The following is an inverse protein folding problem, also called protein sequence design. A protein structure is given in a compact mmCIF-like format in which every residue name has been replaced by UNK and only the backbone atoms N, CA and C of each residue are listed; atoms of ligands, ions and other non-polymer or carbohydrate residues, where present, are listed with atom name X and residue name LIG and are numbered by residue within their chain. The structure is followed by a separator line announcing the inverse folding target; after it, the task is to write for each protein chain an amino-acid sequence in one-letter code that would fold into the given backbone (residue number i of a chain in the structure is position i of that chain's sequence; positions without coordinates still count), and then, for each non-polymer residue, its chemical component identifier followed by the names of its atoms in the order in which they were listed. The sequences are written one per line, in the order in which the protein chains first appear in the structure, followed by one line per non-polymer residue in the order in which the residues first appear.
data_IF_267951565976
#
_entry.id   IF_267951565976
#
_cell.length_a   1.000
_cell.length_b   1.000
_cell.length_c   1.000
_cell.angle_alpha   90.00
_cell.angle_beta   90.00
_cell.angle_gamma   90.00
#
_symmetry.space_group_name_H-M   'P 1'
#
loop_
_entity.id
_entity.type
_entity.pdbx_description
1 polymer ?
#
# COMPACT_ATOMS: atom_id res chain seq x y z
N UNK A 1 -15.42 -22.15 -3.68
CA UNK A 1 -15.43 -20.74 -3.56
C UNK A 1 -14.18 -20.08 -3.50
N UNK A 2 -14.13 -18.81 -4.25
CA UNK A 2 -12.67 -17.98 -4.40
C UNK A 2 -13.20 -16.98 -3.65
N UNK A 3 -11.87 -16.83 -2.46
CA UNK A 3 -12.18 -16.11 -1.45
C UNK A 3 -11.60 -14.50 -1.64
N UNK A 4 -11.98 -13.37 -1.83
CA UNK A 4 -11.22 -12.03 -2.02
C UNK A 4 -10.80 -11.68 -0.65
N UNK A 5 -9.44 -10.43 -1.08
CA UNK A 5 -8.98 -9.75 -0.45
C UNK A 5 -9.48 -8.07 -0.62
N UNK A 6 -10.04 -7.83 0.07
CA UNK A 6 -10.65 -6.53 -0.06
C UNK A 6 -10.02 -5.32 0.18
N UNK A 7 -8.87 -4.73 -0.37
CA UNK A 7 -8.29 -3.78 -0.22
C UNK A 7 -8.94 -2.34 0.01
N UNK A 8 -8.51 -1.19 0.55
CA UNK A 8 -9.27 0.05 0.86
C UNK A 8 -7.53 0.84 1.31
N UNK A 9 -7.38 1.54 -0.16
CA UNK A 9 -6.02 2.76 -0.36
C UNK A 9 -6.51 4.04 0.11
N UNK A 10 -5.49 5.01 -0.20
CA UNK A 10 -5.89 6.37 -0.02
C UNK A 10 -5.64 7.00 -1.39
N UNK A 11 -4.79 6.63 -2.13
CA UNK A 11 -4.54 7.07 -3.59
C UNK A 11 -5.00 6.53 -4.79
N UNK A 12 -4.60 7.21 -5.39
CA UNK A 12 -4.87 6.61 -7.40
C UNK A 12 -3.59 5.24 -7.37
N UNK A 13 -2.23 5.81 -7.04
CA UNK A 13 -1.28 4.88 -7.48
C UNK A 13 -1.37 4.10 -6.50
N UNK A 14 -1.95 4.03 -5.05
CA UNK A 14 -1.96 2.71 -4.15
C UNK A 14 -2.92 1.68 -4.27
N UNK A 15 -3.97 2.37 -5.21
CA UNK A 15 -4.65 1.28 -6.11
C UNK A 15 -4.65 0.27 -7.12
N UNK A 16 -3.31 0.85 -7.63
CA UNK A 16 -2.69 -0.31 -8.76
C UNK A 16 -1.76 -0.99 -7.78
N UNK A 17 -0.78 -0.30 -7.80
CA UNK A 17 0.29 -0.94 -6.46
C UNK A 17 0.02 -1.84 -5.22
N UNK A 18 -0.88 -1.86 -4.60
CA UNK A 18 -1.72 -2.80 -3.60
C UNK A 18 -1.99 -3.79 -4.23
N UNK A 19 -2.93 -4.07 -5.30
CA UNK A 19 -3.21 -5.30 -6.31
C UNK A 19 -2.11 -6.26 -6.35
N UNK A 20 -1.10 -5.42 -7.31
CA UNK A 20 0.51 -5.86 -7.57
C UNK A 20 0.91 -6.81 -6.42
N UNK A 21 1.71 -6.21 -5.20
CA UNK A 21 2.25 -6.47 -4.28
C UNK A 21 1.10 -7.58 -3.39
N UNK A 22 -0.46 -7.02 -3.49
CA UNK A 22 -1.22 -8.45 -2.70
C UNK A 22 -0.85 -9.41 -3.69
N UNK A 23 -1.33 -9.61 -4.85
CA UNK A 23 -0.65 -10.94 -5.71
C UNK A 23 0.16 -11.44 -5.78
N UNK A 24 1.60 -10.83 -5.30
CA UNK A 24 2.72 -11.23 -5.30
C UNK A 24 2.98 -12.07 -4.19
N UNK A 25 2.46 -11.49 -2.60
CA UNK A 25 2.32 -11.96 -1.43
C UNK A 25 1.40 -13.54 -1.80
N UNK A 26 0.42 -13.53 -1.98
CA UNK A 26 -0.12 -14.85 -2.81
C UNK A 26 0.62 -15.54 -3.19
N UNK A 27 1.51 -15.09 -3.96
CA UNK A 27 1.58 -15.79 -5.11
C UNK A 27 3.30 -16.96 -4.64
N UNK A 28 3.81 -15.71 -3.60
CA UNK A 28 4.90 -16.42 -2.63
C UNK A 28 4.73 -17.33 -1.73
N UNK A 29 3.39 -17.63 -1.54
CA UNK A 29 2.36 -18.25 -0.20
C UNK A 29 1.90 -19.29 -0.89
N UNK A 30 1.60 -19.15 -2.12
CA UNK A 30 1.01 -20.68 -3.04
C UNK A 30 -0.05 -20.61 -2.95
N UNK A 31 -0.66 -19.38 -2.93
CA UNK A 31 -2.37 -18.99 -2.18
C UNK A 31 -2.77 -18.84 -3.93
N UNK A 32 -2.82 -19.41 -4.44
CA UNK A 32 -3.84 -19.56 -5.93
C UNK A 32 -5.04 -19.31 -5.68
N UNK A 33 -5.95 -19.39 -4.71
CA UNK A 33 -7.49 -19.91 -4.29
C UNK A 33 -7.89 -18.63 -3.53
N UNK A 34 -6.75 -17.39 -3.73
CA UNK A 34 -7.32 -16.19 -3.29
C UNK A 34 -7.86 -14.98 -4.26
N UNK A 35 -8.34 -14.35 -4.42
CA UNK A 35 -8.65 -13.13 -4.93
C UNK A 35 -7.92 -11.82 -4.45
N UNK A 36 -7.74 -10.89 -5.27
CA UNK A 36 -7.58 -9.45 -4.82
C UNK A 36 -8.59 -8.65 -5.56
N UNK A 37 -9.82 -8.11 -4.80
CA UNK A 37 -10.81 -7.38 -5.31
C UNK A 37 -10.09 -6.44 -5.85
N UNK A 38 -11.00 -5.30 -6.64
CA UNK A 38 -10.42 -3.63 -7.16
C UNK A 38 -10.59 -2.87 -5.48
N UNK A 39 -9.34 -2.55 -5.90
CA UNK A 39 -8.85 -1.67 -4.24
C UNK A 39 -10.35 -0.51 -4.10
N UNK A 40 -10.94 -0.54 -2.93
CA UNK A 40 -11.51 0.68 -2.85
C UNK A 40 -10.80 2.24 -2.56
N UNK A 41 -10.89 3.16 -2.72
CA UNK A 41 -10.13 4.05 -2.51
C UNK A 41 -10.99 5.42 -1.32
N UNK A 42 -10.40 5.86 -0.20
CA UNK A 42 -10.80 6.72 0.38
C UNK A 42 -9.27 7.67 0.56
N UNK A 43 -9.86 9.05 0.77
CA UNK A 43 -8.13 10.42 0.84
C UNK A 43 -8.18 10.23 2.35
N UNK A 44 -7.29 10.16 2.79
CA UNK A 44 -6.44 10.20 4.10
C UNK A 44 -7.21 11.02 5.10
N UNK A 45 -7.38 12.51 4.65
CA UNK A 45 -7.94 13.37 5.76
C UNK A 45 -9.58 12.99 5.86
N UNK A 46 -10.42 12.04 5.20
CA UNK A 46 -11.65 11.27 5.25
C UNK A 46 -11.44 10.11 6.26
N UNK A 47 -10.40 9.11 6.04
CA UNK A 47 -9.79 7.99 7.06
C UNK A 47 -10.23 8.16 8.68
N UNK A 48 -9.79 9.30 8.66
CA UNK A 48 -9.16 10.04 10.25
C UNK A 48 -10.33 10.19 10.95
N UNK A 49 -11.42 11.08 9.82
CA UNK A 49 -12.87 11.34 10.64
C UNK A 49 -13.56 9.85 11.17
N UNK A 50 -14.76 10.18 12.33
CA UNK A 50 -15.40 9.18 12.86
C UNK A 50 -16.40 8.92 11.66
N UNK A 51 -16.70 7.59 11.89
CA UNK A 51 -17.46 7.29 10.44
C UNK A 51 -17.25 7.16 8.72
N UNK A 52 -16.28 7.67 8.85
CA UNK A 52 -15.91 8.14 7.51
C UNK A 52 -14.77 6.56 6.66
N UNK A 53 -13.81 6.08 7.56
CA UNK A 53 -13.49 4.61 7.54
C UNK A 53 -14.74 3.21 7.41
N UNK A 54 -15.35 3.52 8.67
CA UNK A 54 -16.46 2.53 8.93
C UNK A 54 -17.14 2.61 7.35
N UNK A 55 -17.79 3.42 6.69
CA UNK A 55 -18.49 3.80 5.79
C UNK A 55 -17.60 3.49 4.54
N UNK A 56 -16.25 3.21 4.64
CA UNK A 56 -15.43 2.64 3.59
C UNK A 56 -15.27 1.38 3.60
N UNK A 57 -15.79 0.74 4.58
CA UNK A 57 -15.41 -0.40 4.79
C UNK A 57 -16.83 -1.28 4.40
N UNK A 58 -17.53 -0.59 4.53
CA UNK A 58 -19.18 -1.41 4.55
C UNK A 58 -19.46 -1.00 2.78
N UNK A 59 -18.88 -0.01 2.33
CA UNK A 59 -18.87 -0.03 0.93
C UNK A 59 -18.35 -0.52 0.09
N UNK A 60 -16.74 -0.69 0.27
CA UNK A 60 -15.92 -1.70 0.05
C UNK A 60 -16.38 -3.20 0.34
N UNK A 61 -17.07 -3.60 1.12
CA UNK A 61 -17.77 -4.88 1.41
C UNK A 61 -19.36 -5.38 0.52
N UNK A 62 -20.06 -4.06 0.38
CA UNK A 62 -21.02 -4.04 -0.55
C UNK A 62 -21.46 -4.37 -1.67
N UNK A 63 -20.28 -4.59 -2.66
CA UNK A 63 -19.81 -4.52 -4.04
C UNK A 63 -19.49 -5.86 -4.42
N UNK A 64 -19.36 -6.36 -3.29
CA UNK A 64 -17.87 -8.09 -3.44
C UNK A 64 -18.56 -9.23 -3.21
N UNK A 65 -19.06 -10.28 -4.35
CA UNK A 65 -18.80 -11.46 -3.87
C UNK A 65 -18.28 -12.29 -3.03
N UNK A 66 -18.62 -12.83 -2.08
CA UNK A 66 -17.83 -13.71 -1.16
C UNK A 66 -16.57 -13.06 -0.64
N UNK A 67 -16.57 -11.94 0.13
CA UNK A 67 -15.03 -11.52 0.63
C UNK A 67 -14.66 -12.11 2.02
N UNK A 68 -13.62 -12.14 1.68
CA UNK A 68 -12.80 -13.04 2.93
C UNK A 68 -12.09 -11.87 4.03
N UNK A 69 -11.57 -11.06 3.37
CA UNK A 69 -10.93 -9.96 4.59
C UNK A 69 -10.73 -8.53 4.10
N UNK A 70 -10.60 -7.61 4.82
CA UNK A 70 -10.05 -6.59 4.77
C UNK A 70 -8.72 -6.35 5.12
N UNK A 71 -8.28 -5.37 3.76
CA UNK A 71 -6.81 -4.99 3.95
C UNK A 71 -7.00 -3.50 3.79
N UNK A 72 -6.27 -2.75 4.82
CA UNK A 72 -6.17 -1.16 4.56
C UNK A 72 -4.99 -0.69 4.79
N UNK A 73 -4.32 -0.24 3.72
CA UNK A 73 -2.96 0.51 3.39
C UNK A 73 -3.14 1.54 3.44
N UNK A 74 -2.52 2.48 3.83
CA UNK A 74 -2.56 4.26 4.03
C UNK A 74 -1.18 4.46 4.61
N UNK A 75 -0.89 5.98 3.78
CA UNK A 75 0.68 6.33 4.33
C UNK A 75 0.12 6.92 5.80
N UNK A 76 1.43 7.09 6.67
CA UNK A 76 1.27 7.33 7.77
C UNK A 76 1.18 8.83 8.26
N UNK A 77 1.93 9.55 7.26
CA UNK A 77 2.03 11.01 6.88
C UNK A 77 2.95 11.26 8.30
N UNK A 78 2.60 12.53 9.15
CA UNK A 78 2.77 12.85 10.58
C UNK A 78 2.72 12.16 11.72
N UNK A 79 1.44 11.11 11.72
CA UNK A 79 1.04 10.59 12.91
C UNK A 79 1.91 9.14 13.12
N UNK A 80 1.74 8.72 14.46
CA UNK A 80 2.62 7.99 14.57
C UNK A 80 2.13 6.16 14.13
N UNK A 81 2.09 5.61 13.34
CA UNK A 81 1.83 4.32 13.12
C UNK A 81 0.97 2.92 14.18
N UNK A 82 2.01 3.23 15.26
CA UNK A 82 1.84 2.20 16.40
C UNK A 82 0.78 2.89 17.41
N UNK A 83 0.77 3.92 17.23
CA UNK A 83 -0.93 4.69 17.77
C UNK A 83 -2.23 4.60 16.87
N UNK A 84 -1.84 5.11 16.01
CA UNK A 84 -2.80 5.33 14.47
C UNK A 84 -3.58 3.71 13.96
N UNK A 85 -2.74 3.28 13.98
CA UNK A 85 -2.95 2.03 13.40
C UNK A 85 -4.00 0.74 14.24
N UNK A 86 -3.70 0.52 15.89
CA UNK A 86 -4.87 0.06 16.61
C UNK A 86 -6.00 0.66 16.49
N UNK A 87 -6.10 2.02 16.32
CA UNK A 87 -7.19 3.29 16.22
C UNK A 87 -8.04 2.67 15.31
N UNK A 88 -7.55 2.64 14.05
CA UNK A 88 -8.24 2.12 12.84
C UNK A 88 -8.80 0.59 12.89
N UNK A 89 -7.98 -0.26 13.18
CA UNK A 89 -8.38 -1.03 13.31
C UNK A 89 -9.70 -1.52 14.00
N UNK A 90 -9.46 -0.82 15.32
CA UNK A 90 -11.04 -1.39 16.21
C UNK A 90 -11.78 -0.52 15.36
N UNK A 91 -11.99 0.43 14.87
CA UNK A 91 -12.73 1.30 14.18
C UNK A 91 -13.37 0.20 13.28
N UNK A 92 -12.70 0.03 12.29
CA UNK A 92 -13.14 -1.16 11.24
C UNK A 92 -13.47 -2.33 11.81
N UNK A 93 -12.93 -3.37 13.18
CA UNK A 93 -13.69 -4.42 14.04
C UNK A 93 -14.90 -3.69 13.87
N UNK A 94 -15.27 -2.69 14.26
CA UNK A 94 -16.88 -2.17 14.89
C UNK A 94 -17.91 -2.20 13.74
N UNK A 95 -17.49 -2.88 12.37
CA UNK A 95 -18.13 -2.88 11.44
C UNK A 95 -18.48 -3.56 10.65
N UNK A 96 -17.03 -4.72 10.43
CA UNK A 96 -17.17 -6.20 9.94
C UNK A 96 -16.79 -7.35 11.21
N UNK A 97 -17.39 -8.40 10.92
CA UNK A 97 -16.77 -9.56 11.92
C UNK A 97 -15.34 -10.23 10.92
N UNK A 98 -14.84 -10.11 9.45
CA UNK A 98 -13.78 -10.61 8.52
C UNK A 98 -12.64 -9.93 9.22
N UNK A 99 -12.08 -10.85 8.76
CA UNK A 99 -10.60 -10.39 9.43
C UNK A 99 -10.50 -9.12 8.62
N UNK A 100 -10.07 -8.30 9.26
CA UNK A 100 -8.74 -7.19 9.14
C UNK A 100 -7.96 -6.94 9.42
N UNK A 101 -6.89 -6.25 8.45
CA UNK A 101 -5.66 -5.80 8.42
C UNK A 101 -5.38 -4.09 8.42
N UNK A 102 -4.92 -3.46 9.24
CA UNK A 102 -4.36 -1.89 9.03
C UNK A 102 -2.68 -2.28 8.90
N UNK A 103 -2.44 -1.62 7.51
CA UNK A 103 -0.99 -1.46 7.71
C UNK A 103 -1.04 -0.02 7.22
N UNK A 104 0.26 0.51 7.78
CA UNK A 104 0.27 2.11 8.17
C UNK A 104 1.65 1.95 7.49
N UNK A 105 2.48 2.96 6.31
CA UNK A 105 3.75 2.96 6.18
C UNK A 105 4.25 4.13 6.84
N UNK A 106 5.54 3.95 7.27
CA UNK A 106 5.68 4.81 8.11
C UNK A 106 6.44 5.93 7.45
N UNK A 107 5.69 7.70 7.69
CA UNK A 107 5.28 8.57 6.71
C UNK A 107 4.61 7.86 5.39
N UNK A 108 5.47 7.42 4.38
CA UNK A 108 4.91 7.38 2.62
C UNK A 108 5.46 6.09 2.76
N UNK A 109 4.18 5.50 1.86
CA UNK A 109 4.70 3.35 1.27
C UNK A 109 6.38 4.55 0.18
N UNK A 110 6.72 4.51 -0.23
CA UNK A 110 8.02 5.18 -1.09
C UNK A 110 8.67 4.90 -0.39
N UNK A 111 9.11 4.96 1.40
CA UNK A 111 10.15 4.89 2.31
C UNK A 111 10.38 3.38 1.47
N UNK A 112 9.53 2.37 1.45
CA UNK A 112 9.58 0.96 1.53
C UNK A 112 10.47 0.53 0.34
N UNK A 113 10.37 1.20 -0.95
CA UNK A 113 11.48 0.82 -1.99
C UNK A 113 12.96 1.85 -2.01
N UNK A 114 13.04 2.87 -0.86
CA UNK A 114 13.96 3.10 -0.43
C UNK A 114 15.23 2.31 0.39
N UNK A 115 14.27 1.64 1.16
CA UNK A 115 15.06 0.80 2.01
C UNK A 115 15.55 -1.02 1.22
N UNK A 116 14.88 -0.56 0.15
CA UNK A 116 15.17 -2.12 -0.89
C UNK A 116 15.57 -1.66 -2.38
N UNK A 117 16.42 -0.32 -2.22
CA UNK A 117 16.71 0.20 -3.65
C UNK A 117 17.79 -0.71 -4.50
N UNK A 118 18.31 -2.05 -3.26
CA UNK A 118 19.62 -2.51 -3.87
C UNK A 118 19.26 -3.87 -4.28
N UNK A 119 18.11 -4.14 -3.90
CA UNK A 119 17.47 -5.22 -4.77
C UNK A 119 16.94 -5.10 -6.03
N UNK A 120 16.67 -3.62 -5.99
CA UNK A 120 16.06 -2.66 -7.55
C UNK A 120 17.09 -2.17 -8.30
N UNK A 121 18.53 -2.63 -8.21
CA UNK A 121 19.37 -2.04 -9.38
C UNK A 121 19.22 -2.68 -10.63
N UNK A 122 18.71 -1.27 -11.84
CA UNK A 122 18.85 -1.83 -13.23
C UNK A 122 17.64 -2.06 -13.78
N UNK A 123 16.46 -2.26 -12.70
CA UNK A 123 15.24 -2.67 -12.64
C UNK A 123 14.58 -1.12 -12.94
N UNK A 124 13.56 -0.61 -13.70
CA UNK A 124 12.68 0.34 -14.21
C UNK A 124 13.34 0.86 -14.09
N UNK A 125 14.52 1.77 -14.02
CA UNK A 125 15.10 2.55 -14.44
C UNK A 125 16.05 3.22 -13.03
N UNK A 126 16.35 2.42 -11.60
CA UNK A 126 17.15 2.96 -10.87
C UNK A 126 18.94 2.66 -11.00
N UNK A 127 19.15 3.16 -10.67
CA UNK A 127 20.49 3.34 -10.89
C UNK A 127 21.57 1.94 -10.49
N UNK A 128 22.54 1.48 -11.14
CA UNK A 128 23.33 0.41 -10.94
C UNK A 128 23.45 0.73 -9.43
N UNK A 129 24.29 1.91 -9.24
CA UNK A 129 24.95 2.28 -8.34
C UNK A 129 24.21 3.15 -6.94
N UNK A 130 22.53 2.73 -7.27
CA UNK A 130 21.62 2.82 -5.85
C UNK A 130 22.05 2.21 -4.98
N UNK A 131 22.05 2.65 -3.30
CA UNK A 131 22.22 2.36 -2.19
C UNK A 131 21.20 2.29 -1.60
N UNK A 132 20.94 1.36 -0.89
CA UNK A 132 19.25 1.67 0.48
C UNK A 132 19.69 2.62 1.36
N UNK A 133 19.09 3.73 1.91
CA UNK A 133 18.72 4.04 2.70
C UNK A 133 18.60 3.69 4.30
N UNK A 134 19.65 3.88 4.98
CA UNK A 134 19.75 3.39 6.59
C UNK A 134 18.66 3.42 7.12
N UNK A 135 18.07 4.40 7.21
CA UNK A 135 16.52 5.27 7.28
C UNK A 135 15.74 5.55 6.88
N UNK A 136 15.18 4.50 5.95
CA UNK A 136 14.30 5.25 4.90
C UNK A 136 12.92 5.74 5.26
N UNK A 137 12.59 5.38 6.19
CA UNK A 137 11.34 6.14 7.15
C UNK A 137 11.73 7.09 7.52
N UNK A 138 12.43 7.69 7.46
CA UNK A 138 12.97 8.73 7.98
C UNK A 138 12.93 10.26 7.24
N UNK A 139 12.90 9.67 5.90
CA UNK A 139 13.12 10.82 4.51
C UNK A 139 12.22 11.26 4.79
N UNK A 140 11.87 12.83 4.48
CA UNK A 140 10.34 13.43 3.74
C UNK A 140 10.27 13.77 2.39
N UNK A 141 9.64 13.43 1.77
CA UNK A 141 9.69 13.30 0.37
C UNK A 141 10.46 12.16 -0.71
N UNK A 142 10.23 11.09 0.48
CA UNK A 142 10.53 9.92 -0.15
C UNK A 142 10.54 9.50 -1.82
N UNK A 143 9.39 9.76 -2.07
CA UNK A 143 9.04 9.98 -3.81
C UNK A 143 10.01 10.83 -4.60
N UNK A 144 10.30 12.07 -3.96
CA UNK A 144 11.25 13.03 -4.79
C UNK A 144 12.96 12.63 -4.50
N UNK A 145 13.14 11.39 -3.25
CA UNK A 145 14.21 11.21 -3.13
C UNK A 145 14.58 9.89 -4.21
N UNK A 146 13.56 9.04 -4.31
CA UNK A 146 13.55 8.11 -5.09
C UNK A 146 14.05 8.01 -6.28
N UNK A 147 12.82 9.36 -7.02
CA UNK A 147 13.57 9.92 -8.54
C UNK A 147 14.41 10.02 -8.43
N UNK A 148 15.50 10.82 -7.64
CA UNK A 148 17.19 11.23 -7.85
C UNK A 148 17.73 9.98 -8.31
N UNK A 149 17.21 8.95 -7.83
CA UNK A 149 18.41 7.35 -7.52
C UNK A 149 17.45 7.15 -9.43
N UNK A 150 16.87 7.95 -10.50
CA UNK A 150 16.75 6.72 -11.05
C UNK A 150 17.74 7.75 -12.37
N UNK A 151 17.62 6.77 -13.72
CA UNK A 151 18.52 7.29 -14.45
C UNK A 151 17.53 8.63 -15.31
N UNK A 152 18.12 9.14 -15.86
CA UNK A 152 17.96 10.89 -16.44
C UNK A 152 16.90 11.57 -15.53
N UNK A 153 16.71 11.32 -13.95
CA UNK A 153 15.82 12.07 -13.39
C UNK A 153 14.41 12.70 -13.26
N UNK A 154 14.22 10.98 -13.98
CA UNK A 154 12.60 11.08 -14.31
C UNK A 154 11.77 11.19 -13.79
N UNK A 155 10.92 12.35 -13.90
CA UNK A 155 10.01 12.64 -12.57
C UNK A 155 9.08 11.20 -13.14
N UNK A 156 8.73 10.24 -13.05
CA UNK A 156 7.95 9.33 -13.50
C UNK A 156 6.56 9.80 -12.53
N UNK A 157 5.32 9.86 -13.31
CA UNK A 157 4.55 9.77 -13.06
C UNK A 157 3.65 9.06 -11.90
N UNK A 158 3.74 9.81 -10.60
CA UNK A 158 3.28 8.63 -9.68
C UNK A 158 2.66 7.64 -9.25
N UNK A 159 1.99 7.49 -10.19
CA UNK A 159 0.48 6.23 -10.58
C UNK A 159 1.79 5.19 -11.19
N UNK A 160 2.54 5.21 -11.86
CA UNK A 160 3.67 4.64 -12.93
C UNK A 160 4.48 3.93 -11.81
N UNK A 161 5.22 4.67 -11.07
CA UNK A 161 6.38 4.54 -10.45
C UNK A 161 5.97 3.44 -9.27
N UNK A 162 4.61 3.46 -8.58
CA UNK A 162 4.18 2.57 -7.94
C UNK A 162 4.25 1.49 -8.17
N UNK A 163 2.87 0.80 -9.29
CA UNK A 163 2.61 -0.01 -9.84
C UNK A 163 4.22 -0.66 -10.35
N UNK A 164 4.85 0.13 -11.07
CA UNK A 164 6.00 -0.87 -11.85
C UNK A 164 7.12 -1.28 -10.93
N UNK A 165 6.90 -0.85 -9.55
CA UNK A 165 8.09 -1.25 -8.63
C UNK A 165 7.98 -2.56 -7.61
N UNK A 166 6.29 -2.51 -7.41
CA UNK A 166 5.49 -3.22 -6.69
C UNK A 166 5.41 -4.81 -7.84
N UNK A 167 5.28 -4.63 -9.29
CA UNK A 167 6.01 -5.72 -10.04
C UNK A 167 7.10 -6.55 -9.87
N UNK A 168 8.23 -5.77 -10.03
CA UNK A 168 9.73 -6.30 -9.68
C UNK A 168 9.97 -6.46 -8.50
N UNK A 169 9.45 -6.88 -7.57
CA UNK A 169 9.87 -7.43 -6.25
C UNK A 169 9.78 -8.52 -6.34
N UNK A 170 10.76 -9.67 -6.50
CA UNK A 170 11.27 -11.16 -6.22
C UNK A 170 11.11 -11.63 -4.98
#
# INVERSE_FOLDING_TARGET
MTVAIVPIVEGHAETESIRVLLMRILASKQRFDVEVARPFRVKRNRVVRDGELERAVEQALADRPHPGCVVVLLDADDDCPAVLGPSLLDRCRGVTRLPVAVVLANKEFEAWFLGSKESLRGVRGIRQDALSSPEPEGIKGAKEHLSRNMIGGAVTCPSMTKRLWCSTWT
#
